data_IF_344953889118
#
_entry.id   IF_344953889118
#
_cell.length_a   1.000
_cell.length_b   1.000
_cell.length_c   1.000
_cell.angle_alpha   90.00
_cell.angle_beta   90.00
_cell.angle_gamma   90.00
#
_symmetry.space_group_name_H-M   'P 1'
#
loop_
_entity.id
_entity.type
_entity.pdbx_description
1 polymer ?
#
# COMPACT_ATOMS: atom_id res chain seq x y z
N UNK A 1 0.47 17.07 -18.13
CA UNK A 1 1.88 16.16 -17.50
C UNK A 1 2.80 17.42 -16.49
N UNK A 2 2.42 16.33 -15.64
CA UNK A 2 3.53 17.36 -14.61
C UNK A 2 5.08 17.27 -14.86
N UNK A 3 6.38 18.51 -15.01
CA UNK A 3 7.38 18.59 -15.47
C UNK A 3 8.32 17.60 -14.00
N UNK A 4 7.82 17.81 -13.48
CA UNK A 4 8.63 17.42 -12.03
C UNK A 4 7.68 16.73 -11.22
N UNK A 5 8.35 15.52 -10.26
CA UNK A 5 7.88 15.06 -8.90
C UNK A 5 7.30 16.45 -8.26
N UNK A 6 7.75 17.08 -7.88
CA UNK A 6 7.13 18.30 -7.61
C UNK A 6 5.79 18.81 -7.92
N UNK A 7 5.72 18.65 -8.82
CA UNK A 7 4.34 19.31 -9.41
C UNK A 7 3.26 17.79 -9.40
N UNK A 8 3.72 16.76 -9.60
CA UNK A 8 3.04 15.59 -9.69
C UNK A 8 2.25 15.35 -8.24
N UNK A 9 3.26 15.32 -7.33
CA UNK A 9 2.91 15.69 -5.52
C UNK A 9 1.90 16.48 -5.15
N UNK A 10 2.09 17.53 -5.68
CA UNK A 10 1.23 19.21 -5.75
C UNK A 10 -0.12 18.78 -6.12
N UNK A 11 -0.34 17.88 -7.25
CA UNK A 11 -1.67 17.55 -7.87
C UNK A 11 -2.64 16.12 -7.65
N UNK A 12 -1.57 15.50 -6.49
CA UNK A 12 -1.67 14.19 -6.06
C UNK A 12 -2.51 14.42 -4.46
N UNK A 13 -2.03 15.41 -3.82
CA UNK A 13 -2.24 16.16 -2.56
C UNK A 13 -3.39 16.82 -2.21
N UNK A 14 -3.77 17.27 -3.74
CA UNK A 14 -5.19 18.49 -3.82
C UNK A 14 -5.97 17.23 -4.10
N UNK A 15 -5.79 16.60 -5.05
CA UNK A 15 -6.53 14.77 -5.80
C UNK A 15 -7.37 14.37 -4.56
N UNK A 16 -6.33 14.13 -3.11
CA UNK A 16 -6.51 13.09 -2.39
C UNK A 16 -7.33 13.95 -1.01
N UNK A 17 -7.23 15.52 -1.16
CA UNK A 17 -7.98 16.11 -0.20
C UNK A 17 -9.87 15.91 -0.89
N UNK A 18 -9.75 16.21 -2.04
CA UNK A 18 -11.04 15.89 -3.03
C UNK A 18 -11.30 14.75 -2.60
N UNK A 19 -10.99 13.28 -2.25
CA UNK A 19 -10.96 11.87 -1.58
C UNK A 19 -10.85 11.08 -3.25
N UNK A 20 -9.78 11.12 -3.70
CA UNK A 20 -9.80 10.25 -5.00
C UNK A 20 -8.75 9.19 -4.38
N UNK A 21 -9.27 8.02 -4.78
CA UNK A 21 -8.80 7.04 -3.93
C UNK A 21 -6.86 6.76 -4.53
N UNK A 22 -6.63 6.99 -5.97
CA UNK A 22 -5.51 6.57 -6.48
C UNK A 22 -4.87 7.43 -6.14
N UNK A 23 -5.07 8.61 -5.94
CA UNK A 23 -4.21 9.77 -5.36
C UNK A 23 -3.66 9.59 -3.92
N UNK A 24 -4.07 8.71 -3.07
CA UNK A 24 -3.51 8.64 -2.00
C UNK A 24 -2.94 7.59 -2.11
N UNK A 25 -2.89 6.80 -2.51
CA UNK A 25 -1.62 5.47 -3.16
C UNK A 25 -0.70 5.52 -3.92
N UNK A 26 -1.03 6.56 -4.39
CA UNK A 26 0.26 7.33 -5.77
C UNK A 26 1.34 8.18 -4.62
N UNK A 27 0.76 9.16 -3.53
CA UNK A 27 1.12 9.51 -2.53
C UNK A 27 2.18 9.24 -1.58
N UNK A 28 1.62 7.52 -1.27
CA UNK A 28 2.36 6.45 -0.65
C UNK A 28 3.75 6.27 -1.15
N UNK A 29 3.41 6.05 -2.67
CA UNK A 29 4.43 5.41 -3.93
C UNK A 29 5.34 6.70 -3.85
N UNK A 30 5.05 7.82 -3.95
CA UNK A 30 6.13 8.78 -4.27
C UNK A 30 6.99 8.86 -2.61
N UNK A 31 6.09 8.61 -1.53
CA UNK A 31 7.01 8.74 -0.24
C UNK A 31 8.00 7.37 -0.35
N UNK A 32 8.01 6.70 -0.78
CA UNK A 32 8.43 5.46 -0.96
C UNK A 32 9.75 5.13 -1.85
N UNK A 33 9.53 6.09 -3.01
CA UNK A 33 10.53 6.57 -3.85
C UNK A 33 11.07 7.32 -3.11
N UNK A 34 10.66 8.04 -2.29
CA UNK A 34 12.19 8.46 -1.91
C UNK A 34 12.97 8.58 -0.43
N UNK A 35 12.51 7.06 0.03
CA UNK A 35 12.96 6.79 0.90
C UNK A 35 11.86 6.77 2.27
N UNK A 36 11.30 7.47 1.90
CA UNK A 36 10.34 8.02 3.46
C UNK A 36 9.35 7.07 3.55
N UNK A 37 9.55 5.91 4.06
CA UNK A 37 8.97 4.90 4.32
C UNK A 37 7.54 4.91 5.53
N UNK A 38 8.20 5.69 6.57
CA UNK A 38 6.83 5.92 7.71
C UNK A 38 5.68 6.87 7.04
N UNK A 39 6.31 7.62 6.24
CA UNK A 39 5.11 8.77 5.72
C UNK A 39 4.25 7.70 4.16
N UNK A 40 5.17 6.97 3.60
CA UNK A 40 4.36 6.15 2.74
C UNK A 40 3.24 5.28 3.82
N UNK A 41 3.88 4.67 4.72
CA UNK A 41 3.03 3.43 5.44
C UNK A 41 1.76 4.74 5.91
N UNK A 42 1.83 5.95 6.59
CA UNK A 42 0.77 6.91 7.15
C UNK A 42 -0.35 7.06 5.44
N UNK A 43 0.14 7.20 4.49
CA UNK A 43 -0.27 7.07 3.21
C UNK A 43 -1.40 5.90 2.71
N UNK A 44 -0.44 5.10 2.97
CA UNK A 44 -1.36 3.78 2.94
C UNK A 44 -2.09 3.57 3.83
N UNK A 45 -1.85 3.84 4.74
CA UNK A 45 -3.39 3.63 5.98
C UNK A 45 -4.21 4.12 5.56
N UNK A 46 -3.99 5.34 5.22
CA UNK A 46 -5.55 6.37 4.22
C UNK A 46 -6.18 5.92 3.22
N UNK A 47 -4.94 5.70 2.11
CA UNK A 47 -5.59 5.16 1.89
C UNK A 47 -6.46 3.33 1.82
N UNK A 48 -6.37 2.76 2.90
CA UNK A 48 -6.85 1.55 3.28
C UNK A 48 -8.15 1.91 3.73
N UNK A 49 -8.24 3.14 4.72
CA UNK A 49 -9.28 3.94 4.78
C UNK A 49 -10.07 4.15 4.28
N UNK A 50 -9.88 4.78 2.89
CA UNK A 50 -10.84 4.91 2.02
C UNK A 50 -11.43 3.77 0.90
N UNK A 51 -10.65 3.00 0.94
CA UNK A 51 -10.73 1.81 0.20
C UNK A 51 -12.18 0.96 1.22
N UNK A 52 -12.09 1.12 2.68
CA UNK A 52 -12.83 0.33 3.09
C UNK A 52 -14.47 0.85 2.91
N UNK A 53 -14.60 2.31 3.08
CA UNK A 53 -15.42 3.27 2.49
C UNK A 53 -15.72 2.83 1.42
N UNK A 54 -15.31 2.71 0.49
CA UNK A 54 -15.62 2.68 -0.89
C UNK A 54 -14.74 1.66 -2.13
N UNK A 55 -15.16 0.32 -1.45
CA UNK A 55 -14.38 -0.88 -1.94
C UNK A 55 -13.89 -0.80 -3.72
N UNK A 56 -13.24 -1.08 -4.19
CA UNK A 56 -12.66 -1.21 -5.54
C UNK A 56 -12.22 -2.12 -5.99
N UNK A 57 -12.27 -2.90 -7.01
CA UNK A 57 -11.99 -4.32 -7.45
C UNK A 57 -10.54 -4.46 -7.64
N UNK A 58 -9.91 -3.06 -8.06
CA UNK A 58 -8.31 -3.32 -8.84
C UNK A 58 -7.98 -2.48 -7.63
N UNK A 59 -8.68 -1.31 -7.20
CA UNK A 59 -7.52 -0.24 -6.34
C UNK A 59 -7.42 -1.14 -4.73
N UNK A 60 -8.53 -1.27 -4.31
CA UNK A 60 -8.09 -1.96 -2.79
C UNK A 60 -7.16 -3.35 -2.98
N UNK A 61 -7.19 -4.33 -3.37
CA UNK A 61 -6.21 -5.27 -3.39
C UNK A 61 -4.81 -4.35 -3.51
N UNK A 62 -4.56 -3.73 -4.41
CA UNK A 62 -2.99 -2.85 -4.70
C UNK A 62 -2.85 -1.90 -3.24
N UNK A 63 -3.42 -1.64 -2.81
CA UNK A 63 -3.56 -1.00 -1.57
C UNK A 63 -3.34 -1.86 -0.23
N UNK A 64 -3.81 -2.87 -0.30
CA UNK A 64 -3.64 -4.13 0.67
C UNK A 64 -2.52 -4.40 0.46
N UNK A 65 -2.07 -4.46 -0.34
CA UNK A 65 -0.68 -5.05 -0.96
C UNK A 65 0.71 -4.57 -0.69
N UNK A 66 0.36 -3.11 -0.99
CA UNK A 66 1.18 -2.40 -0.29
C UNK A 66 1.39 -1.97 1.36
N UNK A 67 0.30 -1.69 1.79
CA UNK A 67 -0.32 -1.38 3.58
C UNK A 67 0.75 -2.79 4.31
N UNK A 68 0.17 -4.22 3.51
CA UNK A 68 0.93 -5.16 4.09
C UNK A 68 2.56 -5.41 4.04
N UNK A 69 3.39 -4.40 2.91
CA UNK A 69 4.58 -4.39 2.56
C UNK A 69 5.05 -3.60 3.75
N UNK A 70 4.97 -2.87 4.19
CA UNK A 70 5.32 -1.75 5.24
C UNK A 70 4.88 -1.77 6.54
N UNK A 71 3.46 -2.22 6.23
CA UNK A 71 3.40 -2.92 8.11
C UNK A 71 4.25 -4.00 8.65
N UNK A 72 4.61 -4.95 7.76
CA UNK A 72 5.87 -6.33 8.31
C UNK A 72 7.08 -5.08 8.94
N UNK A 73 7.48 -4.20 8.19
CA UNK A 73 8.43 -3.00 8.41
C UNK A 73 8.71 -2.93 9.29
N UNK A 74 7.29 -2.68 9.89
CA UNK A 74 7.08 -0.97 11.02
C UNK A 74 6.62 -0.76 11.63
N UNK A 75 5.52 -1.80 11.84
CA UNK A 75 4.01 -2.08 12.70
C UNK A 75 4.12 -3.82 13.55
N UNK A 76 3.25 -4.56 12.66
CA UNK A 76 2.81 -5.26 12.87
C UNK A 76 2.57 -6.45 11.79
N UNK A 77 3.23 -7.86 12.19
CA UNK A 77 3.56 -8.77 11.41
C UNK A 77 1.85 -9.33 11.14
N UNK A 78 1.14 -9.54 12.53
CA UNK A 78 -0.08 -9.93 11.98
C UNK A 78 -0.85 -9.00 11.27
N UNK A 79 -1.05 -7.69 10.89
CA UNK A 79 -1.48 -7.20 10.73
C UNK A 79 -1.22 -7.37 9.35
N UNK A 80 -0.15 -7.26 8.85
CA UNK A 80 0.46 -7.34 7.23
C UNK A 80 0.13 -8.89 6.75
N UNK A 81 0.02 -9.91 7.68
CA UNK A 81 -0.28 -11.36 6.99
C UNK A 81 -2.01 -10.71 6.57
N UNK A 82 -2.77 -10.51 7.44
CA UNK A 82 -3.97 -10.21 6.68
C UNK A 82 -4.26 -9.46 6.25
N UNK A 83 -3.57 -8.40 5.51
CA UNK A 83 -3.84 -7.50 4.27
C UNK A 83 -3.49 -8.21 2.90
N UNK A 84 -1.91 -9.18 3.26
CA UNK A 84 -1.51 -9.74 1.89
C UNK A 84 -2.53 -11.52 1.68
N UNK A 85 -2.71 -11.67 2.78
CA UNK A 85 -4.12 -12.65 2.48
C UNK A 85 -4.89 -11.95 1.45
N UNK A 86 -5.98 -11.11 1.91
CA UNK A 86 -6.89 -10.05 1.65
C UNK A 86 -6.29 -9.93 0.06
N UNK A 87 -5.10 -9.46 -0.06
CA UNK A 87 -4.59 -8.84 -1.64
C UNK A 87 -4.47 -10.18 -2.61
N UNK A 88 -4.03 -11.37 -1.75
CA UNK A 88 -3.78 -12.74 -2.77
C UNK A 88 -5.13 -12.95 -3.17
N UNK A 89 -6.42 -13.14 -2.56
CA UNK A 89 -7.73 -13.28 -2.85
C UNK A 89 -8.39 -12.77 -4.01
N UNK A 90 -8.08 -11.69 -4.11
CA UNK A 90 -8.29 -10.37 -4.35
C UNK A 90 -7.82 -10.49 -6.39
N UNK A 91 -6.62 -10.70 -5.92
CA UNK A 91 -5.42 -10.54 -7.53
C UNK A 91 -5.97 -12.05 -7.60
N UNK A 92 -6.07 -13.23 -7.63
CA UNK A 92 -6.62 -14.54 -7.60
C UNK A 92 -7.71 -14.64 -8.62
N UNK A 93 -8.57 -14.01 -7.99
CA UNK A 93 -10.03 -13.41 -8.91
C UNK A 93 -9.81 -12.57 -10.46
N UNK A 94 -9.24 -11.64 -9.90
CA UNK A 94 -8.78 -10.98 -11.38
C UNK A 94 -7.91 -11.65 -12.14
N UNK A 95 -6.96 -12.57 -11.95
CA UNK A 95 -6.21 -13.21 -12.62
C UNK A 95 -7.43 -14.21 -13.29
N UNK A 96 -8.06 -14.70 -12.98
CA UNK A 96 -9.54 -15.46 -13.29
C UNK A 96 -10.03 -15.17 -14.42
N UNK A 97 -10.12 -13.65 -14.33
CA UNK A 97 -10.84 -12.48 -15.42
C UNK A 97 -10.21 -11.65 -16.52
N UNK A 98 -8.95 -12.12 -16.01
CA UNK A 98 -7.74 -12.33 -17.71
C UNK A 98 -7.22 -10.38 -17.46
N UNK A 99 -7.47 -9.76 -15.94
CA UNK A 99 -7.18 -8.39 -15.79
C UNK A 99 -5.47 -8.55 -15.94
N UNK A 100 -5.02 -7.10 -16.98
CA UNK A 100 -3.73 -7.01 -16.87
C UNK A 100 -2.91 -6.62 -15.77
N UNK A 101 -1.59 -7.00 -15.69
CA UNK A 101 -0.79 -7.13 -13.99
C UNK A 101 -0.76 -8.03 -12.94
N UNK A 102 -2.76 -8.36 -13.33
CA UNK A 102 -2.85 -9.49 -12.15
C UNK A 102 -2.22 -10.69 -11.90
N UNK A 103 -1.81 -11.09 -13.12
CA UNK A 103 -0.51 -12.29 -12.68
C UNK A 103 0.55 -11.81 -11.61
N UNK A 104 1.35 -10.52 -11.86
CA UNK A 104 2.23 -10.01 -11.16
C UNK A 104 2.34 -9.43 -9.81
N UNK A 105 0.90 -8.92 -9.91
CA UNK A 105 0.37 -8.39 -8.49
C UNK A 105 -0.04 -9.65 -7.29
N UNK A 106 -0.24 -10.85 -7.83
CA UNK A 106 -0.49 -12.22 -7.36
C UNK A 106 1.02 -12.60 -7.00
N UNK A 107 1.52 -12.52 -7.65
CA UNK A 107 3.21 -13.09 -7.28
C UNK A 107 3.37 -12.79 -5.88
N UNK A 108 3.52 -11.04 -6.30
CA UNK A 108 4.32 -10.30 -5.23
C UNK A 108 3.25 -10.56 -4.28
N UNK A 109 1.70 -10.66 -4.18
CA UNK A 109 1.27 -10.98 -2.77
C UNK A 109 1.68 -12.54 -2.16
N UNK A 110 1.72 -13.17 -3.21
CA UNK A 110 2.77 -14.38 -2.66
C UNK A 110 3.64 -14.76 -2.06
N UNK A 111 4.66 -13.99 -2.88
CA UNK A 111 6.32 -13.85 -2.25
C UNK A 111 5.62 -13.13 -0.58
N UNK A 112 5.38 -12.08 -0.44
CA UNK A 112 5.06 -11.47 0.81
C UNK A 112 4.54 -12.77 1.61
N UNK A 113 3.44 -13.10 1.35
CA UNK A 113 2.96 -14.33 2.17
C UNK A 113 3.74 -15.76 2.87
N UNK A 114 4.96 -15.57 1.73
CA UNK A 114 5.85 -16.60 2.14
C UNK A 114 6.80 -15.90 3.06
N UNK A 115 7.61 -14.87 2.28
CA UNK A 115 8.41 -14.32 3.29
C UNK A 115 7.95 -13.87 4.81
N UNK A 116 6.70 -13.70 5.28
CA UNK A 116 5.87 -13.73 6.47
C UNK A 116 6.12 -14.65 7.04
N UNK A 117 5.71 -15.53 6.58
CA UNK A 117 5.35 -17.39 6.84
C UNK A 117 6.51 -18.08 7.48
N UNK A 118 7.52 -17.97 6.70
CA UNK A 118 8.76 -18.49 6.86
C UNK A 118 10.14 -18.05 7.44
N UNK A 119 10.39 -16.75 7.56
CA UNK A 119 11.22 -15.98 8.28
C UNK A 119 11.03 -15.40 9.92
N UNK A 120 12.15 -15.33 10.21
CA UNK A 120 12.24 -15.48 11.42
C UNK A 120 11.33 -14.26 11.67
N UNK A 121 10.43 -14.05 12.84
CA UNK A 121 10.02 -11.99 13.53
C UNK A 121 11.38 -11.33 13.30
N UNK A 122 11.27 -10.07 12.98
CA UNK A 122 12.22 -9.10 13.30
C UNK A 122 11.76 -8.20 14.36
N UNK A 123 12.78 -7.71 14.65
CA UNK A 123 12.37 -6.70 15.91
C UNK A 123 11.73 -5.73 15.21
N UNK A 124 10.46 -4.85 15.17
CA UNK A 124 10.00 -3.70 15.02
C UNK A 124 11.11 -2.68 14.84
N UNK A 125 11.02 -2.18 13.45
CA UNK A 125 11.61 -0.52 13.84
C UNK A 125 11.70 0.32 14.82
N UNK A 126 12.47 0.42 15.49
CA UNK A 126 12.33 1.91 16.04
C UNK A 126 11.67 2.95 15.33
N UNK A 127 10.71 3.22 14.66
CA UNK A 127 9.71 3.96 13.79
C UNK A 127 8.98 4.35 14.59
N UNK A 128 8.62 5.60 15.50
CA UNK A 128 7.45 6.42 16.19
C UNK A 128 6.59 7.01 14.92
N UNK A 129 5.71 6.10 14.41
CA UNK A 129 5.03 6.52 13.30
C UNK A 129 3.41 8.06 13.74
N UNK A 130 3.48 7.42 14.85
CA UNK A 130 2.53 8.30 15.51
C UNK A 130 3.29 9.95 15.95
N UNK A 131 4.42 10.07 15.45
CA UNK A 131 4.91 11.39 15.64
C UNK A 131 5.18 12.26 14.29
N UNK A 132 4.61 11.27 13.10
CA UNK A 132 4.67 11.53 11.81
C UNK A 132 3.14 12.22 11.23
N UNK A 133 3.45 13.28 10.27
CA UNK A 133 2.26 14.24 9.82
C UNK A 133 2.34 14.34 8.00
N UNK A 134 1.09 13.93 7.77
CA UNK A 134 0.78 14.07 6.53
C UNK A 134 0.60 15.71 6.05
N UNK A 135 1.39 15.90 5.62
CA UNK A 135 1.36 17.76 5.35
C UNK A 135 1.38 17.78 3.61
#
# INVERSE_FOLDING_TARGET
>A
MPKSAAQARKLWKAAAESGEPIALLNLGNDCAARGDNGKALLWYRRARQNAAAVPDIEYTPRVCLRLAQYETRYTSRKKALAQAAEAKQAFTILQREHEPDADRWLQEAEQLLYELTHEPPTAPAAYNIESLQLD
#
